data_IF_228815669803
#
_entry.id   IF_228815669803
#
_cell.length_a   1.000
_cell.length_b   1.000
_cell.length_c   1.000
_cell.angle_alpha   90.00
_cell.angle_beta   90.00
_cell.angle_gamma   90.00
#
_symmetry.space_group_name_H-M   'P 1'
#
loop_
_entity.id
_entity.type
_entity.pdbx_description
1 polymer ?
#
# COMPACT_ATOMS: atom_id res chain seq x y z
N UNK A 1 -0.59 -6.97 -11.99
CA UNK A 1 -0.10 -7.88 -12.18
C UNK A 1 -0.33 -8.75 -12.50
N UNK A 2 0.03 -9.78 -12.82
CA UNK A 2 -0.05 -11.44 -13.08
C UNK A 2 0.60 -12.40 -12.31
N UNK A 3 0.48 -13.38 -11.59
CA UNK A 3 0.89 -14.52 -10.93
C UNK A 3 1.17 -15.63 -11.79
N UNK A 4 2.25 -15.93 -12.20
CA UNK A 4 3.12 -16.93 -12.80
C UNK A 4 3.19 -18.15 -12.12
N UNK A 5 1.99 -19.37 -12.11
CA UNK A 5 1.88 -20.43 -11.49
C UNK A 5 1.70 -21.78 -12.23
N UNK A 6 2.64 -22.56 -12.24
CA UNK A 6 2.71 -24.11 -13.17
C UNK A 6 1.91 -24.71 -12.83
N UNK A 7 1.11 -24.75 -11.65
CA UNK A 7 -0.05 -25.36 -10.87
C UNK A 7 -1.72 -25.33 -11.09
N UNK A 8 -2.01 -24.13 -12.16
CA UNK A 8 -3.13 -23.24 -12.26
C UNK A 8 -3.36 -24.21 -13.60
N UNK A 9 -4.88 -24.58 -13.40
CA UNK A 9 -5.49 -25.08 -14.86
C UNK A 9 -5.83 -23.67 -15.47
N UNK A 10 -5.73 -24.04 -16.79
CA UNK A 10 -6.73 -22.96 -17.38
C UNK A 10 -7.61 -22.29 -17.64
N UNK A 11 -8.42 -23.62 -17.60
CA UNK A 11 -9.97 -23.55 -17.58
C UNK A 11 -9.83 -22.33 -15.90
N UNK A 12 -9.46 -22.55 -14.74
CA UNK A 12 -9.29 -21.64 -13.82
C UNK A 12 -9.29 -20.52 -13.89
N UNK A 13 -8.01 -20.53 -14.37
CA UNK A 13 -7.54 -18.35 -15.15
C UNK A 13 -9.36 -17.68 -15.61
N UNK A 14 -9.41 -18.54 -16.50
CA UNK A 14 -10.64 -17.92 -17.12
C UNK A 14 -12.32 -18.01 -16.11
N UNK A 15 -11.88 -19.21 -15.65
CA UNK A 15 -13.69 -19.12 -14.36
C UNK A 15 -12.86 -18.01 -12.86
N UNK A 16 -11.98 -17.80 -12.84
CA UNK A 16 -11.32 -16.61 -11.49
C UNK A 16 -10.40 -15.64 -11.70
N UNK A 17 -10.62 -14.87 -13.26
CA UNK A 17 -10.04 -13.61 -13.90
C UNK A 17 -9.44 -12.72 -12.48
N UNK A 18 -10.21 -12.17 -11.22
CA UNK A 18 -10.10 -11.42 -10.35
C UNK A 18 -8.58 -12.49 -9.62
N UNK A 19 -8.06 -13.34 -9.77
CA UNK A 19 -6.79 -14.19 -9.31
C UNK A 19 -5.79 -14.03 -10.19
N UNK A 20 -5.73 -13.40 -11.05
CA UNK A 20 -4.48 -13.02 -11.71
C UNK A 20 -3.88 -14.10 -11.89
N UNK A 21 -4.07 -15.51 -12.01
CA UNK A 21 -3.38 -16.80 -11.74
C UNK A 21 -3.18 -17.11 -13.48
N UNK A 22 -1.99 -17.86 -14.03
CA UNK A 22 -2.27 -18.35 -15.31
C UNK A 22 -0.46 -19.25 -15.32
N UNK A 23 -0.55 -19.81 -16.42
CA UNK A 23 0.23 -20.23 -16.40
C UNK A 23 1.17 -19.69 -17.00
N UNK A 24 2.95 -19.85 -16.90
CA UNK A 24 3.65 -19.36 -17.48
C UNK A 24 3.70 -19.46 -19.10
N UNK A 25 2.93 -20.65 -19.91
CA UNK A 25 3.23 -21.26 -21.09
C UNK A 25 1.73 -20.13 -21.90
N UNK A 26 0.81 -20.04 -20.77
CA UNK A 26 -0.65 -19.32 -21.38
C UNK A 26 0.09 -17.88 -21.61
N UNK A 27 1.28 -17.53 -20.37
CA UNK A 27 1.60 -15.80 -20.54
C UNK A 27 2.01 -15.47 -21.70
N UNK A 28 3.07 -16.47 -22.07
CA UNK A 28 4.13 -16.19 -22.74
C UNK A 28 3.26 -16.32 -24.31
N UNK A 29 2.53 -17.12 -24.33
CA UNK A 29 1.65 -17.36 -25.85
C UNK A 29 0.79 -16.00 -25.78
N UNK A 30 0.27 -15.24 -25.06
CA UNK A 30 -0.87 -14.60 -25.03
C UNK A 30 0.58 -13.67 -25.42
N UNK A 31 1.77 -12.56 -24.95
CA UNK A 31 2.50 -11.78 -25.50
C UNK A 31 3.64 -11.89 -26.82
N UNK A 32 3.15 -13.35 -26.74
CA UNK A 32 3.76 -13.66 -28.44
C UNK A 32 2.81 -13.46 -29.60
N UNK A 33 1.52 -13.36 -28.78
CA UNK A 33 0.43 -13.10 -30.18
C UNK A 33 0.15 -11.62 -30.32
N UNK A 34 0.75 -10.93 -29.48
CA UNK A 34 0.76 -9.08 -29.80
C UNK A 34 1.28 -8.55 -30.69
N UNK A 35 0.32 -8.40 -31.62
CA UNK A 35 0.88 -7.56 -32.96
C UNK A 35 1.88 -6.20 -32.87
N UNK A 36 2.65 -6.20 -33.60
CA UNK A 36 3.85 -5.32 -33.41
C UNK A 36 3.90 -4.08 -33.79
N UNK A 37 2.43 -3.73 -32.85
CA UNK A 37 2.10 -2.24 -33.75
C UNK A 37 2.53 -1.38 -31.84
N UNK A 38 2.46 -2.51 -30.93
CA UNK A 38 2.71 -1.73 -29.68
C UNK A 38 3.75 -2.97 -28.97
N UNK A 39 5.07 -2.33 -29.04
CA UNK A 39 6.25 -3.05 -27.87
C UNK A 39 5.58 -3.36 -26.76
N UNK A 40 5.68 -4.09 -26.33
CA UNK A 40 5.09 -4.43 -24.51
C UNK A 40 6.42 -3.34 -23.93
N UNK A 41 5.54 -2.77 -22.78
CA UNK A 41 6.14 -2.12 -21.68
C UNK A 41 7.28 -2.99 -21.01
N UNK A 42 8.44 -2.38 -20.63
CA UNK A 42 9.54 -3.07 -19.69
C UNK A 42 8.49 -3.93 -18.74
N UNK A 43 9.08 -4.77 -18.15
CA UNK A 43 8.19 -5.73 -17.09
C UNK A 43 9.37 -6.07 -16.20
N UNK A 44 8.68 -5.63 -14.72
CA UNK A 44 9.64 -6.50 -13.61
C UNK A 44 9.27 -8.12 -13.57
N UNK A 45 9.97 -9.02 -13.30
CA UNK A 45 10.01 -10.49 -13.06
C UNK A 45 10.39 -10.53 -11.45
N UNK A 46 9.43 -10.69 -10.45
CA UNK A 46 10.23 -10.88 -9.10
C UNK A 46 9.17 -12.51 -8.30
N UNK A 47 10.19 -12.96 -7.17
CA UNK A 47 9.07 -13.72 -6.48
C UNK A 47 7.64 -13.38 -5.99
N UNK A 48 7.31 -14.59 -6.07
CA UNK A 48 5.87 -14.48 -5.85
C UNK A 48 5.53 -14.32 -4.20
N UNK A 49 5.30 -13.44 -2.87
CA UNK A 49 5.31 -13.63 -1.88
C UNK A 49 3.81 -13.99 -1.22
N UNK A 50 3.96 -14.88 -0.94
CA UNK A 50 2.52 -15.37 -0.62
C UNK A 50 1.54 -14.84 0.64
N UNK A 51 2.30 -13.99 1.75
CA UNK A 51 2.00 -13.88 3.12
C UNK A 51 1.40 -12.56 2.64
N UNK A 52 0.97 -12.26 3.77
CA UNK A 52 0.54 -10.69 4.21
C UNK A 52 0.98 -9.24 3.72
N UNK A 53 0.54 -8.65 3.23
CA UNK A 53 0.39 -7.12 2.55
C UNK A 53 0.34 -6.72 3.75
N UNK A 54 1.17 -5.09 4.03
CA UNK A 54 1.41 -4.13 5.01
C UNK A 54 1.44 -2.97 3.76
N UNK A 55 0.88 -2.15 4.76
CA UNK A 55 1.22 -0.35 3.99
C UNK A 55 1.42 0.17 5.14
N UNK A 56 2.92 0.60 4.70
CA UNK A 56 3.16 1.65 6.02
C UNK A 56 2.83 3.05 5.68
N UNK A 57 1.92 4.01 5.96
CA UNK A 57 2.25 5.95 5.57
C UNK A 57 2.88 6.71 6.50
N UNK A 58 3.39 7.08 6.22
CA UNK A 58 4.45 8.19 7.09
C UNK A 58 4.75 9.26 6.76
N UNK A 59 4.97 10.11 7.36
CA UNK A 59 5.21 11.48 7.48
C UNK A 59 7.30 11.43 7.24
N UNK A 60 7.45 11.73 6.51
CA UNK A 60 9.25 11.65 6.95
C UNK A 60 10.05 13.65 6.16
N UNK A 61 10.92 13.66 6.68
CA UNK A 61 11.46 15.20 6.38
C UNK A 61 12.91 14.52 6.00
N UNK A 62 13.41 14.71 5.07
CA UNK A 62 15.20 14.74 4.53
C UNK A 62 15.05 12.91 5.23
N UNK A 63 14.49 11.98 5.13
CA UNK A 63 14.73 11.00 5.38
C UNK A 63 14.60 10.53 6.89
N UNK A 64 13.92 11.69 7.88
CA UNK A 64 14.13 11.55 9.20
C UNK A 64 12.03 11.25 8.97
N UNK A 65 11.53 10.36 9.69
CA UNK A 65 10.38 9.59 10.00
C UNK A 65 9.58 10.47 11.11
N UNK A 66 9.01 11.22 10.90
CA UNK A 66 8.48 12.19 12.22
C UNK A 66 6.99 11.47 12.29
N UNK A 67 6.03 10.75 11.57
CA UNK A 67 4.82 9.96 12.43
C UNK A 67 4.79 8.76 11.39
N UNK A 68 4.11 7.70 11.32
CA UNK A 68 4.45 6.71 10.86
C UNK A 68 3.06 5.66 11.72
N UNK A 69 2.15 5.15 10.45
CA UNK A 69 1.17 4.17 11.10
C UNK A 69 1.71 3.16 9.84
N UNK A 70 1.15 1.86 10.63
CA UNK A 70 1.18 0.77 9.87
C UNK A 70 -0.34 0.28 9.55
N UNK A 71 -0.37 -0.29 8.37
CA UNK A 71 -1.72 -1.20 7.86
C UNK A 71 -1.28 -2.76 7.52
N UNK A 72 -2.45 -3.44 8.18
CA UNK A 72 -1.78 -4.95 7.53
C UNK A 72 -3.07 -5.15 6.87
N UNK A 73 -2.88 -5.63 6.17
CA UNK A 73 -4.53 -6.09 4.88
C UNK A 73 -4.39 -7.68 5.17
N UNK A 74 -5.83 -7.99 5.65
CA UNK A 74 -6.51 -9.25 5.86
C UNK A 74 -7.84 -9.21 5.05
N UNK A 75 -8.02 -9.66 3.92
CA UNK A 75 -9.21 -9.45 3.33
C UNK A 75 -9.54 -8.30 3.01
N UNK A 76 -10.51 -8.11 3.24
CA UNK A 76 -11.72 -6.74 3.35
C UNK A 76 -11.32 -5.97 4.40
N UNK A 77 -10.31 -6.72 5.71
CA UNK A 77 -10.16 -6.37 6.86
C UNK A 77 -8.57 -5.47 6.70
N UNK A 78 -8.65 -4.60 8.05
CA UNK A 78 -7.14 -3.78 8.05
C UNK A 78 -6.80 -3.26 9.41
N UNK A 79 -5.69 -4.23 9.74
CA UNK A 79 -5.38 -3.53 11.36
C UNK A 79 -4.33 -2.95 11.27
N UNK A 80 -4.67 -2.16 12.22
CA UNK A 80 -3.55 -0.54 12.33
C UNK A 80 -2.52 -0.92 13.40
N UNK A 81 -1.44 -0.89 12.91
CA UNK A 81 -0.56 -1.28 13.75
C UNK A 81 0.33 0.39 13.84
N UNK A 82 1.31 0.11 14.87
CA UNK A 82 2.96 0.88 14.98
C UNK A 82 3.91 0.44 15.12
N UNK A 83 4.30 -0.73 14.82
CA UNK A 83 5.59 -2.14 15.41
C UNK A 83 5.30 -3.15 14.72
N UNK A 84 6.38 -3.61 14.99
CA UNK A 84 7.09 -4.84 14.02
C UNK A 84 7.64 -4.86 13.21
N UNK A 85 8.29 -6.00 12.80
CA UNK A 85 9.57 -6.09 11.80
C UNK A 85 9.14 -5.72 10.74
N UNK A 86 8.11 -5.51 9.70
CA UNK A 86 7.61 -4.95 8.71
C UNK A 86 7.67 -3.25 8.46
N UNK A 87 7.17 -2.84 9.79
CA UNK A 87 7.44 -1.07 10.02
C UNK A 87 8.38 -0.60 10.19
N UNK A 88 9.32 -1.50 10.83
CA UNK A 88 10.64 -0.82 11.14
C UNK A 88 11.64 -0.74 10.08
N UNK A 89 11.18 -1.95 8.74
CA UNK A 89 11.61 -2.33 7.02
C UNK A 89 11.46 -1.03 6.73
N UNK A 90 10.24 -0.62 6.74
CA UNK A 90 9.57 0.49 5.88
C UNK A 90 10.17 2.10 6.66
N UNK A 91 10.18 1.93 7.63
CA UNK A 91 11.43 3.45 8.59
C UNK A 91 12.62 3.56 7.86
N UNK A 92 13.51 2.03 7.81
CA UNK A 92 14.61 1.95 7.07
C UNK A 92 14.59 2.19 6.05
N UNK A 93 13.38 1.63 5.02
CA UNK A 93 13.57 1.91 3.64
C UNK A 93 13.45 3.61 3.39
N UNK A 94 12.76 4.51 4.15
CA UNK A 94 12.56 6.19 3.76
C UNK A 94 13.58 6.61 4.44
N UNK A 95 14.62 6.39 5.12
CA UNK A 95 15.62 6.52 5.52
C UNK A 95 16.57 6.88 4.72
N UNK A 96 17.02 5.57 4.13
CA UNK A 96 18.18 5.23 3.03
C UNK A 96 17.77 5.84 1.82
N UNK A 97 16.72 6.04 1.29
CA UNK A 97 15.97 6.81 0.12
C UNK A 97 16.05 8.56 0.56
N UNK A 98 16.50 8.50 1.57
CA UNK A 98 15.99 10.20 2.14
C UNK A 98 15.09 10.76 1.41
N UNK A 99 14.08 10.22 2.16
CA UNK A 99 12.25 10.10 1.61
C UNK A 99 11.91 11.41 2.33
N UNK A 100 11.25 12.15 1.55
CA UNK A 100 10.26 13.51 1.58
C UNK A 100 9.18 13.89 1.74
N UNK A 101 7.99 13.82 2.67
CA UNK A 101 6.48 14.35 2.60
C UNK A 101 5.94 13.34 3.24
N UNK A 102 4.36 13.18 2.18
CA UNK A 102 3.98 11.78 2.78
C UNK A 102 4.03 10.75 1.79
N UNK A 103 5.10 9.82 2.43
CA UNK A 103 5.68 8.34 1.86
C UNK A 103 4.17 7.01 2.27
N UNK A 104 4.68 6.45 1.24
CA UNK A 104 4.02 4.88 1.36
C UNK A 104 4.82 4.20 1.39
N UNK A 105 5.60 3.12 1.98
CA UNK A 105 5.98 1.99 1.90
C UNK A 105 5.39 0.38 2.08
N UNK A 106 5.35 -0.33 0.79
CA UNK A 106 4.28 -1.49 1.28
C UNK A 106 5.78 -3.01 1.22
N UNK A 107 5.27 -3.36 2.07
CA UNK A 107 5.90 -5.02 2.34
C UNK A 107 4.67 -5.96 2.28
N UNK A 108 5.60 -7.13 2.04
CA UNK A 108 4.43 -8.49 1.66
C UNK A 108 5.67 -9.43 2.72
N UNK A 109 4.81 -10.31 3.37
CA UNK A 109 6.13 -11.98 3.46
C UNK A 109 5.92 -12.69 2.73
N UNK A 110 7.15 -13.36 2.72
CA UNK A 110 6.86 -14.89 2.12
C UNK A 110 6.32 -16.02 3.04
N UNK A 111 6.05 -17.41 2.57
CA UNK A 111 5.41 -18.18 3.09
C UNK A 111 6.21 -18.30 5.05
N UNK A 112 7.07 -17.82 5.18
CA UNK A 112 7.26 -17.68 6.34
C UNK A 112 7.29 -16.79 7.35
N UNK A 113 6.58 -15.76 6.66
CA UNK A 113 6.12 -14.55 7.83
C UNK A 113 7.54 -13.60 7.50
N UNK A 114 8.44 -13.63 6.76
CA UNK A 114 9.38 -12.80 6.62
C UNK A 114 9.21 -11.62 5.90
N UNK A 115 9.14 -10.26 6.05
CA UNK A 115 8.61 -9.35 5.15
C UNK A 115 9.59 -9.05 4.35
N UNK A 116 9.38 -8.79 2.66
CA UNK A 116 10.14 -8.12 1.60
C UNK A 116 9.88 -7.05 0.95
N UNK A 117 10.57 -5.32 1.00
CA UNK A 117 9.76 -4.55 0.27
C UNK A 117 9.47 -4.96 -0.94
N UNK A 118 8.22 -3.99 -1.23
CA UNK A 118 7.16 -4.22 -2.49
C UNK A 118 7.93 -3.06 -3.46
N UNK A 119 7.73 -1.97 -2.56
CA UNK A 119 7.49 -0.52 -3.40
C UNK A 119 7.69 0.78 -2.12
N UNK A 120 8.30 1.50 -2.85
CA UNK A 120 8.13 2.68 -2.18
C UNK A 120 7.37 3.43 -2.88
N UNK A 121 6.59 4.43 -2.38
CA UNK A 121 5.89 5.43 -2.91
C UNK A 121 6.10 6.61 -2.53
N UNK A 122 6.63 7.60 -3.29
CA UNK A 122 6.60 9.26 -2.91
C UNK A 122 5.52 10.33 -2.69
N UNK A 123 4.19 9.17 -2.72
CA UNK A 123 3.02 10.02 -2.37
C UNK A 123 1.88 9.46 -1.07
N UNK A 124 1.03 9.94 -0.73
CA UNK A 124 0.06 9.22 0.16
C UNK A 124 -0.03 7.96 -0.80
N UNK A 125 -0.53 6.96 0.38
CA UNK A 125 -1.55 5.76 -0.32
C UNK A 125 -2.55 6.27 -0.52
N UNK A 126 -3.86 5.26 -1.20
CA UNK A 126 -5.32 5.42 -1.12
C UNK A 126 -5.66 5.47 0.34
N UNK A 127 -5.23 5.05 1.08
CA UNK A 127 -5.79 4.56 2.46
C UNK A 127 -4.96 5.23 3.69
N UNK A 128 -4.25 6.28 3.34
CA UNK A 128 -3.82 7.21 4.56
C UNK A 128 -4.50 7.45 5.47
N UNK A 129 -5.95 7.71 4.80
CA UNK A 129 -6.93 8.32 5.72
C UNK A 129 -7.53 7.82 6.91
N UNK A 130 -7.25 6.29 6.73
CA UNK A 130 -7.06 5.11 7.54
C UNK A 130 -6.53 4.97 9.28
N UNK A 131 -5.65 5.76 9.03
CA UNK A 131 -4.81 6.31 10.33
C UNK A 131 -5.65 6.84 11.41
N UNK A 132 -6.77 8.33 10.37
CA UNK A 132 -7.66 8.75 11.99
C UNK A 132 -8.06 8.27 12.30
N UNK A 133 -8.64 6.62 12.00
CA UNK A 133 -9.47 5.29 13.08
C UNK A 133 -8.50 4.90 14.61
N UNK A 134 -7.22 4.76 14.42
CA UNK A 134 -6.18 5.04 15.20
C UNK A 134 -5.71 5.95 16.15
N UNK A 135 -6.36 7.05 15.77
CA UNK A 135 -6.26 8.53 16.59
C UNK A 135 -4.91 9.07 15.75
N UNK A 136 -4.15 8.78 15.10
CA UNK A 136 -2.72 9.62 14.15
C UNK A 136 -3.81 10.35 12.75
N UNK A 137 -3.55 11.15 12.76
CA UNK A 137 -3.75 12.31 11.51
C UNK A 137 -2.29 12.90 10.99
N UNK A 138 -1.68 11.61 9.78
CA UNK A 138 -0.61 11.82 9.31
C UNK A 138 -1.12 13.07 8.42
N UNK A 139 -2.42 13.13 7.35
CA UNK A 139 -2.36 14.28 6.54
C UNK A 139 -2.51 15.66 7.18
N UNK A 140 -2.55 15.46 8.28
CA UNK A 140 -3.18 16.74 9.13
C UNK A 140 -1.76 17.32 10.20
N UNK A 141 -0.65 16.21 10.27
CA UNK A 141 0.61 16.68 10.75
C UNK A 141 1.61 16.78 9.59
N UNK A 142 1.20 16.08 8.60
CA UNK A 142 2.35 17.07 7.75
C UNK A 142 1.65 17.91 7.25
N UNK A 143 0.39 18.83 6.73
CA UNK A 143 -0.10 19.92 6.45
C UNK A 143 0.63 21.06 7.44
N UNK A 144 0.57 20.88 8.79
CA UNK A 144 1.02 21.68 9.99
C UNK A 144 1.92 21.93 9.88
N UNK A 145 2.63 20.88 9.62
CA UNK A 145 4.62 21.13 9.65
C UNK A 145 5.26 21.85 8.33
N UNK A 146 4.34 21.51 7.32
CA UNK A 146 4.67 22.02 5.76
C UNK A 146 4.44 23.64 6.38
N UNK A 147 3.24 24.10 6.94
CA UNK A 147 3.03 25.29 7.04
C UNK A 147 3.79 26.31 8.15
N UNK A 148 4.71 25.24 8.78
CA UNK A 148 5.69 25.59 10.56
C UNK A 148 4.53 26.47 11.37
N UNK A 149 3.01 25.49 11.39
CA UNK A 149 2.36 25.59 13.06
C UNK A 149 2.46 24.94 13.76
N UNK A 150 3.39 24.20 13.32
CA UNK A 150 3.88 22.80 14.45
C UNK A 150 5.61 22.93 14.68
N UNK A 151 6.23 22.88 16.00
CA UNK A 151 7.67 22.23 15.51
C UNK A 151 7.34 20.84 15.14
N UNK A 152 9.22 20.12 14.92
CA UNK A 152 8.82 18.65 15.32
C UNK A 152 8.29 17.60 16.11
N UNK A 153 9.15 18.40 17.08
CA UNK A 153 8.86 17.85 18.86
C UNK A 153 7.12 17.77 19.08
N UNK A 154 6.60 18.43 18.51
CA UNK A 154 5.24 18.73 18.56
C UNK A 154 4.60 17.50 17.66
N UNK A 155 5.06 17.78 16.14
CA UNK A 155 4.66 16.60 14.99
C UNK A 155 4.69 15.22 15.54
N UNK A 156 5.99 14.86 16.26
CA UNK A 156 6.38 13.42 16.58
C UNK A 156 5.65 13.10 17.91
N UNK A 157 5.28 13.92 18.85
CA UNK A 157 4.39 13.57 20.04
C UNK A 157 2.94 13.49 18.83
N UNK A 158 2.31 14.36 18.11
CA UNK A 158 0.99 14.14 17.40
C UNK A 158 0.66 12.56 16.73
N UNK A 159 2.49 11.98 16.45
CA UNK A 159 2.66 10.83 15.51
C UNK A 159 2.62 9.01 16.25
N UNK A 160 2.50 9.55 17.95
CA UNK A 160 2.43 8.66 19.29
C UNK A 160 1.20 8.59 19.67
N UNK A 161 1.67 10.30 20.53
CA UNK A 161 0.53 10.19 21.51
C UNK A 161 -1.24 9.99 21.03
N UNK A 162 -1.96 9.50 21.74
CA UNK A 162 -3.11 8.49 21.63
C UNK A 162 -3.46 7.72 20.82
N UNK A 163 -2.30 7.31 19.97
CA UNK A 163 -2.43 5.79 19.36
C UNK A 163 -3.44 4.99 19.99
N UNK A 164 -4.09 4.19 19.13
CA UNK A 164 -5.13 3.19 19.69
C UNK A 164 -5.17 1.96 18.64
N UNK A 165 -4.48 0.61 18.53
CA UNK A 165 -4.65 -0.04 17.68
C UNK A 165 -5.91 -0.17 17.33
N UNK A 166 -6.57 -0.49 15.79
CA UNK A 166 -7.64 -0.48 15.24
C UNK A 166 -7.95 -1.12 14.64
N UNK A 167 -8.84 -2.21 14.27
CA UNK A 167 -9.30 -2.65 12.48
C UNK A 167 -10.68 -1.90 11.89
N UNK A 168 -10.01 -1.84 11.27
CA UNK A 168 -11.35 -1.27 9.90
C UNK A 168 -11.42 -1.98 8.15
N UNK A 169 -12.69 -1.63 8.13
CA UNK A 169 -12.57 -1.97 6.83
C UNK A 169 -13.13 -0.95 5.91
N UNK A 170 -13.02 -0.87 4.61
CA UNK A 170 -14.04 0.45 4.22
C UNK A 170 -15.24 -0.91 3.55
N UNK A 171 -16.00 0.62 3.85
CA UNK A 171 -17.78 0.14 3.21
C UNK A 171 -18.23 0.93 1.88
N UNK A 172 -18.69 0.50 1.44
CA UNK A 172 -19.73 1.05 0.13
C UNK A 172 -21.03 1.11 0.29
N UNK A 173 -21.61 2.33 0.20
CA UNK A 173 -23.20 2.77 0.29
C UNK A 173 -23.57 3.48 -1.26
N UNK A 174 -24.81 2.59 -0.90
CA UNK A 174 -25.98 3.75 -2.18
C UNK A 174 -26.79 4.61 -1.70
N UNK A 175 -26.27 5.64 -2.48
CA UNK A 175 -26.95 7.45 -2.04
C UNK A 175 -28.14 7.22 -3.33
N UNK A 176 -28.97 7.75 -3.06
CA UNK A 176 -29.65 8.59 -3.63
C UNK A 176 -29.22 10.04 -4.44
N UNK A 177 -29.12 10.55 -5.46
CA UNK A 177 -28.45 11.46 -6.33
C UNK A 177 -29.66 12.13 -6.75
N UNK A 178 -29.11 13.53 -6.24
CA UNK A 178 -30.24 14.86 -7.02
C UNK A 178 -30.34 14.86 -8.03
N UNK A 179 -31.34 15.44 -9.04
CA UNK A 179 -31.39 15.79 -10.18
C UNK A 179 -29.84 16.48 -10.70
N UNK A 180 -29.66 17.57 -9.79
CA UNK A 180 -28.14 18.48 -10.05
C UNK A 180 -26.94 17.80 -9.97
N UNK A 181 -27.03 16.59 -9.01
CA UNK A 181 -25.92 15.71 -9.05
C UNK A 181 -25.48 14.27 -10.08
N UNK A 182 -26.74 14.24 -10.84
CA UNK A 182 -26.64 13.04 -11.75
C UNK A 182 -26.00 13.96 -13.51
N UNK A 183 -26.14 14.86 -13.03
CA UNK A 183 -25.41 15.98 -14.92
C UNK A 183 -24.08 15.81 -14.61
N UNK A 184 -22.87 15.85 -13.38
CA UNK A 184 -21.61 15.34 -13.75
C UNK A 184 -21.33 14.07 -13.63
#
# INVERSE_FOLDING_TARGET
FWILDPSVSPMAAFNNPDNRRVTPKMYLTAMSQQTNDILPEPMVLMPYLAGRERSVDMVVENGEVIAAVCRRKEGALQSIEQSGVAFELAKTCAQIMQADGLVNVQTRDDANGKPYLLEINMRPSGGVCYSRSCGINLSGIFALRKLGLIDKETAIKMGTDGFKPAVVRSVSSVIALTEQQSAE
#
